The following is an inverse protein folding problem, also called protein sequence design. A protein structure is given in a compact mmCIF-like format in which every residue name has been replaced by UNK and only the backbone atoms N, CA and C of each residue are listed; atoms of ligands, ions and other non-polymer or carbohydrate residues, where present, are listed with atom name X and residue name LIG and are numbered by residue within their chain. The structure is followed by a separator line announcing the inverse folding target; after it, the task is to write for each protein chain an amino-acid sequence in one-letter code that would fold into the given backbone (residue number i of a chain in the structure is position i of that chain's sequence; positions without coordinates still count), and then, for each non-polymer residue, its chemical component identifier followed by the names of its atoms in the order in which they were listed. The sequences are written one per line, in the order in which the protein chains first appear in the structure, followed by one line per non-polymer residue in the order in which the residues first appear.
data_IF_943466183968
#
_entry.id   IF_943466183968
#
_cell.length_a   1.000
_cell.length_b   1.000
_cell.length_c   1.000
_cell.angle_alpha   90.00
_cell.angle_beta   90.00
_cell.angle_gamma   90.00
#
_symmetry.space_group_name_H-M   'P 1'
#
loop_
_entity.id
_entity.type
_entity.pdbx_description
1 polymer ?
#
# COMPACT_ATOMS: atom_id res chain seq x y z
N UNK A 1 7.66 -0.64 -7.62
CA UNK A 1 6.44 -1.40 -7.44
C UNK A 1 7.11 -2.66 -6.42
N UNK A 2 5.94 -2.48 -5.68
CA UNK A 2 5.53 -3.67 -4.89
C UNK A 2 4.08 -4.75 -4.33
N UNK A 3 3.70 -5.20 -3.90
CA UNK A 3 2.98 -5.94 -3.29
C UNK A 3 2.40 -6.70 -2.09
N UNK A 4 1.16 -6.89 -1.45
CA UNK A 4 1.08 -7.45 -0.33
C UNK A 4 1.91 -6.78 0.37
N UNK A 5 2.85 -8.12 1.16
CA UNK A 5 3.95 -7.57 2.06
C UNK A 5 5.06 -7.05 1.34
N UNK A 6 5.50 -7.02 -0.09
CA UNK A 6 5.81 -5.92 -0.96
C UNK A 6 5.63 -4.74 -1.22
N UNK A 7 4.50 -4.47 -0.94
CA UNK A 7 3.15 -2.94 -0.85
C UNK A 7 3.39 -2.52 0.99
N UNK A 8 4.16 -3.04 2.25
CA UNK A 8 4.60 -2.67 3.40
C UNK A 8 5.73 -2.44 3.04
N UNK A 9 6.96 -2.52 2.11
CA UNK A 9 7.94 -2.12 1.80
C UNK A 9 7.75 -1.06 1.22
N UNK A 10 6.70 -0.69 0.00
CA UNK A 10 6.51 0.68 -0.34
C UNK A 10 6.14 1.53 0.38
N UNK A 11 5.28 1.49 1.00
CA UNK A 11 4.56 2.54 2.37
C UNK A 11 5.82 2.84 3.08
N UNK A 12 6.52 1.62 3.49
CA UNK A 12 7.68 2.32 4.40
C UNK A 12 8.62 3.13 3.22
N UNK A 13 9.43 2.47 2.60
CA UNK A 13 10.60 3.70 2.10
C UNK A 13 9.57 4.84 1.60
N UNK A 14 8.41 4.83 1.61
CA UNK A 14 7.45 6.07 0.81
C UNK A 14 7.73 7.21 2.01
N UNK A 15 7.65 6.65 3.54
CA UNK A 15 7.77 7.63 4.37
C UNK A 15 9.12 7.99 5.20
N UNK A 16 10.08 6.95 4.45
CA UNK A 16 11.53 7.62 5.03
C UNK A 16 12.28 7.83 3.99
N UNK A 17 12.28 7.69 2.61
CA UNK A 17 13.13 8.14 1.47
C UNK A 17 12.13 8.64 0.08
N UNK A 18 11.25 9.51 0.58
CA UNK A 18 10.25 10.00 -0.70
C UNK A 18 11.09 10.15 -1.60
N UNK A 19 12.51 11.18 -1.29
CA UNK A 19 13.07 12.00 -2.10
C UNK A 19 13.70 11.21 -3.75
N UNK A 20 13.81 9.91 -3.05
CA UNK A 20 14.78 8.87 -4.00
C UNK A 20 13.36 8.37 -5.05
N UNK A 21 12.60 8.56 -5.12
CA UNK A 21 11.41 7.90 -6.11
C UNK A 21 10.83 9.30 -6.89
N UNK A 22 10.79 9.51 -8.15
CA UNK A 22 9.94 9.68 -8.88
C UNK A 22 8.33 9.31 -9.13
N UNK A 23 8.54 8.06 -8.77
CA UNK A 23 7.30 6.72 -8.92
C UNK A 23 7.08 6.13 -7.75
N UNK A 24 6.08 5.52 -7.62
CA UNK A 24 5.84 4.61 -6.74
C UNK A 24 4.33 3.87 -6.69
N UNK A 25 4.29 2.13 -7.32
CA UNK A 25 2.97 1.76 -7.43
C UNK A 25 3.33 0.37 -6.37
N UNK A 26 1.95 0.48 -5.59
CA UNK A 26 1.73 0.07 -4.37
C UNK A 26 0.68 -1.03 -4.50
N UNK A 27 0.88 -2.19 -5.04
CA UNK A 27 -0.20 -3.27 -5.06
C UNK A 27 -0.91 -3.75 -3.94
N UNK A 28 -2.27 -4.06 -3.70
CA UNK A 28 -2.98 -4.87 -2.84
C UNK A 28 -1.76 -4.56 -0.75
N UNK A 29 -1.67 -3.13 -0.87
CA UNK A 29 -0.55 -3.16 0.17
C UNK A 29 -0.84 -3.16 1.25
N UNK A 30 -0.18 -4.09 2.37
CA UNK A 30 0.00 -4.10 3.59
C UNK A 30 0.54 -2.63 4.33
N UNK A 31 -0.26 -1.87 4.91
CA UNK A 31 0.06 -0.56 5.32
C UNK A 31 -0.95 -0.08 6.64
N UNK A 32 -1.25 -0.73 7.64
CA UNK A 32 -2.04 -0.45 8.65
C UNK A 32 -1.52 -1.47 9.57
N UNK A 33 -0.36 -1.36 9.91
CA UNK A 33 0.53 -2.95 9.87
C UNK A 33 -0.01 -2.75 11.62
N UNK A 34 -0.08 -1.72 12.34
CA UNK A 34 -0.36 -2.05 13.75
C UNK A 34 -2.02 -2.08 14.08
N UNK A 35 -2.52 -1.78 13.34
CA UNK A 35 -4.02 -1.79 13.77
C UNK A 35 -4.46 -3.37 13.13
N UNK A 36 -4.13 -3.51 11.94
CA UNK A 36 -4.64 -5.15 11.24
C UNK A 36 -3.52 -6.32 12.42
N UNK A 37 -2.90 -5.84 12.76
CA UNK A 37 -1.97 -6.83 13.40
C UNK A 37 -1.93 -7.18 15.27
N UNK A 38 -2.61 -5.98 15.43
CA UNK A 38 -3.67 -6.34 16.88
C UNK A 38 -4.48 -7.13 17.03
N UNK A 39 -5.31 -6.94 15.92
CA UNK A 39 -6.89 -7.76 16.07
C UNK A 39 -7.22 -8.96 15.14
N UNK A 40 -6.93 -9.74 16.41
CA UNK A 40 -7.09 -11.78 15.43
C UNK A 40 -8.20 -11.85 15.07
N UNK A 41 -9.11 -11.15 14.75
CA UNK A 41 -10.28 -11.78 14.13
C UNK A 41 -10.06 -11.24 12.44
N UNK A 42 -9.20 -10.34 12.13
CA UNK A 42 -8.85 -10.25 10.88
C UNK A 42 -8.05 -11.13 10.70
N UNK A 43 -8.47 -11.77 8.75
CA UNK A 43 -7.53 -12.88 8.55
C UNK A 43 -6.51 -13.02 8.21
N UNK A 44 -5.44 -14.00 8.22
CA UNK A 44 -4.13 -14.06 8.19
C UNK A 44 -3.30 -13.81 9.69
N UNK A 45 -3.90 -12.55 10.51
CA UNK A 45 -2.89 -11.91 11.63
C UNK A 45 -2.58 -12.88 12.26
N UNK A 46 -3.04 -14.17 12.95
CA UNK A 46 -2.94 -14.83 13.97
C UNK A 46 -1.46 -15.39 13.56
N UNK A 47 -1.95 -16.06 11.95
CA UNK A 47 -0.74 -16.66 11.21
C UNK A 47 0.60 -16.08 10.95
N UNK A 48 0.45 -14.53 10.69
CA UNK A 48 1.62 -13.61 10.69
C UNK A 48 2.06 -13.28 11.85
N UNK A 49 1.97 -13.19 13.06
CA UNK A 49 2.67 -13.10 14.30
C UNK A 49 4.30 -13.33 14.09
N UNK A 50 4.07 -14.68 13.48
CA UNK A 50 5.22 -15.30 13.36
C UNK A 50 6.37 -15.20 11.91
N UNK A 51 5.79 -14.16 11.52
CA UNK A 51 6.81 -13.26 10.99
C UNK A 51 6.83 -11.83 11.33
N UNK A 52 5.76 -11.06 11.42
CA UNK A 52 6.45 -9.72 12.01
C UNK A 52 6.45 -9.50 13.02
N UNK A 53 6.01 -10.23 14.47
CA UNK A 53 5.73 -10.20 15.53
C UNK A 53 4.50 -9.68 15.93
N UNK A 54 4.21 -10.15 17.32
CA UNK A 54 2.46 -10.04 17.95
C UNK A 54 2.80 -8.31 18.85
N UNK A 55 2.09 -7.62 18.11
CA UNK A 55 2.54 -6.35 18.70
C UNK A 55 1.38 -6.08 20.21
N UNK A 56 -0.11 -7.33 20.76
CA UNK A 56 0.07 -7.02 21.77
C UNK A 56 1.12 -6.82 23.22
N UNK A 57 2.44 -7.71 22.41
CA UNK A 57 3.84 -7.44 23.33
C UNK A 57 4.43 -6.52 22.88
N UNK A 58 4.54 -5.37 24.60
CA UNK A 58 5.32 -3.87 23.95
C UNK A 58 6.73 -3.85 22.98
N UNK A 59 7.58 -4.77 23.30
CA UNK A 59 8.43 -4.89 22.62
C UNK A 59 8.10 -4.98 20.85
N UNK A 60 7.64 -5.65 20.51
CA UNK A 60 6.92 -5.47 18.96
C UNK A 60 5.99 -4.74 18.54
N UNK A 61 5.16 -4.08 19.69
CA UNK A 61 4.58 -2.86 19.25
C UNK A 61 5.31 -1.70 19.16
N UNK A 62 6.10 -1.21 19.41
CA UNK A 62 7.01 -0.41 19.80
C UNK A 62 8.14 -0.34 18.33
N UNK A 63 8.78 -1.62 18.16
CA UNK A 63 9.12 -1.91 16.60
C UNK A 63 8.34 -2.05 15.61
N UNK A 64 7.05 -2.25 15.37
CA UNK A 64 6.35 -2.63 14.39
C UNK A 64 5.80 -0.91 14.11
N UNK A 65 5.24 -0.31 15.38
CA UNK A 65 4.86 1.56 15.21
C UNK A 65 6.50 2.04 13.86
N UNK A 66 7.34 1.69 14.49
CA UNK A 66 8.27 2.49 14.14
C UNK A 66 8.62 2.61 12.42
N UNK A 67 7.67 1.23 12.03
CA UNK A 67 7.91 1.54 10.57
C UNK A 67 6.75 0.91 9.93
N UNK A 68 5.08 1.47 10.16
CA UNK A 68 4.30 0.82 10.00
C UNK A 68 3.79 2.19 8.85
N UNK A 69 3.28 2.30 7.50
CA UNK A 69 3.10 2.82 6.82
C UNK A 69 2.10 3.98 7.15
N UNK A 70 0.95 3.40 7.48
CA UNK A 70 0.25 3.82 7.70
C UNK A 70 0.02 4.81 9.12
N UNK A 71 1.00 4.46 10.62
CA UNK A 71 1.30 5.54 11.49
C UNK A 71 2.26 6.35 10.84
N UNK A 72 2.90 6.39 10.12
CA UNK A 72 4.61 6.44 10.15
C UNK A 72 4.02 8.43 9.16
N UNK A 73 2.78 8.02 8.36
CA UNK A 73 2.36 9.45 7.77
C UNK A 73 2.39 10.74 8.55
N UNK A 74 3.62 11.38 7.83
CA UNK A 74 3.89 12.91 8.16
C UNK A 74 3.61 13.99 7.22
N UNK A 75 3.88 15.30 7.77
CA UNK A 75 3.63 16.38 6.87
C UNK A 75 5.37 16.33 6.20
N UNK A 76 5.08 16.13 4.85
CA UNK A 76 6.13 16.16 4.43
C UNK A 76 5.85 15.84 2.33
N UNK A 77 6.83 15.89 1.48
CA UNK A 77 6.48 15.41 0.21
C UNK A 77 6.91 14.31 -0.32
N UNK A 78 5.59 13.60 -0.66
CA UNK A 78 5.39 12.01 -0.97
C UNK A 78 5.60 11.94 -2.61
N UNK A 79 6.58 11.01 -2.99
CA UNK A 79 6.53 10.43 -4.44
C UNK A 79 5.27 10.64 -5.05
N UNK A 80 4.69 10.29 -6.92
CA UNK A 80 4.00 10.43 -7.39
C UNK A 80 3.76 8.75 -7.19
N UNK A 81 1.97 8.35 -6.59
CA UNK A 81 1.94 6.91 -6.19
C UNK A 81 0.37 6.67 -7.18
N UNK A 82 0.31 5.56 -7.34
CA UNK A 82 -0.36 4.24 -8.02
C UNK A 82 -0.85 3.18 -6.58
N UNK A 83 -1.88 3.62 -6.39
CA UNK A 83 -2.10 2.72 -5.35
C UNK A 83 -3.76 1.90 -5.79
N UNK A 84 -2.96 0.59 -5.49
CA UNK A 84 -4.31 -0.46 -6.35
C UNK A 84 -5.10 -1.78 -5.03
N UNK A 85 -5.77 -1.74 -5.17
CA UNK A 85 -6.60 -2.94 -4.35
C UNK A 85 -7.73 -3.66 -4.54
N UNK A 86 -7.82 -4.45 -4.30
CA UNK A 86 -9.79 -5.19 -4.27
C UNK A 86 -10.64 -4.96 -3.37
N UNK A 87 -11.69 -4.80 -3.60
CA UNK A 87 -12.54 -4.45 -2.79
C UNK A 87 -13.02 -6.44 -1.74
N UNK A 88 -12.69 -7.13 -2.48
CA UNK A 88 -13.05 -8.41 -1.94
C UNK A 88 -11.75 -9.36 -1.23
N UNK A 89 -10.74 -8.63 -1.28
CA UNK A 89 -9.49 -8.93 -0.85
C UNK A 89 -9.55 -9.72 0.64
N UNK A 90 -9.27 -10.65 0.66
CA UNK A 90 -8.98 -11.31 1.63
C UNK A 90 -7.75 -11.83 2.72
N UNK A 91 -6.75 -11.08 1.80
CA UNK A 91 -5.60 -10.87 2.52
C UNK A 91 -4.94 -9.89 3.22
N UNK A 92 -4.98 -8.62 2.24
CA UNK A 92 -4.90 -7.02 2.67
C UNK A 92 -6.24 -6.65 2.49
N UNK A 93 -6.57 -6.37 4.02
CA UNK A 93 -8.23 -5.52 3.93
C UNK A 93 -8.47 -4.25 3.29
N UNK A 94 -9.27 -4.06 2.15
CA UNK A 94 -9.12 -2.96 1.02
C UNK A 94 -9.09 -1.92 2.08
N UNK A 95 -9.72 -1.51 3.49
CA UNK A 95 -9.44 -0.24 4.08
C UNK A 95 -8.13 -0.15 4.20
N UNK A 96 -7.40 -0.97 4.29
CA UNK A 96 -5.46 -0.78 4.66
C UNK A 96 -5.17 0.29 3.42
N UNK A 97 -5.35 -0.11 2.33
CA UNK A 97 -5.12 0.92 1.26
C UNK A 97 -6.11 2.18 1.46
N UNK A 98 -7.05 2.15 1.08
CA UNK A 98 -7.85 3.18 1.09
C UNK A 98 -7.59 4.77 2.77
N UNK A 99 -7.64 3.54 4.17
CA UNK A 99 -6.99 4.75 5.23
C UNK A 99 -5.79 5.37 5.19
N UNK A 100 -4.64 4.66 4.40
CA UNK A 100 -3.35 5.36 4.43
C UNK A 100 -3.30 6.24 2.96
N UNK A 101 -4.29 6.20 1.71
CA UNK A 101 -4.57 6.81 0.49
C UNK A 101 -5.40 8.40 1.23
N UNK A 102 -5.94 7.91 2.11
CA UNK A 102 -6.51 9.44 2.67
C UNK A 102 -5.94 10.26 3.57
N UNK A 103 -5.12 9.41 4.42
CA UNK A 103 -4.27 10.37 5.35
C UNK A 103 -3.06 10.76 4.73
N UNK A 104 -2.39 10.31 3.72
CA UNK A 104 -1.61 10.53 2.86
C UNK A 104 -1.99 11.91 1.71
N UNK A 105 -3.22 11.96 1.25
CA UNK A 105 -3.98 13.36 1.05
C UNK A 105 -4.03 14.12 1.68
N UNK A 106 -4.08 13.91 3.06
CA UNK A 106 -4.62 14.91 4.18
C UNK A 106 -2.97 15.60 4.68
N UNK A 107 -1.99 14.80 4.09
CA UNK A 107 -0.61 15.18 4.85
C UNK A 107 0.53 15.22 4.13
N UNK A 108 0.52 15.39 3.51
CA UNK A 108 1.35 15.73 2.23
C UNK A 108 1.09 16.79 1.47
N UNK A 109 2.65 17.62 1.50
CA UNK A 109 2.97 19.16 1.38
C UNK A 109 3.19 19.05 -0.07
N UNK A 110 3.46 18.34 -1.18
CA UNK A 110 3.47 18.07 -2.45
C UNK A 110 2.29 18.49 -3.65
N UNK A 111 2.49 18.37 -4.89
CA UNK A 111 1.04 18.71 -6.09
C UNK A 111 1.34 17.28 -6.46
N UNK A 112 2.06 16.43 -6.04
CA UNK A 112 1.90 15.14 -6.77
C UNK A 112 1.23 14.06 -6.86
N UNK A 113 0.93 13.36 -7.80
CA UNK A 113 -0.62 12.43 -8.23
C UNK A 113 -0.45 11.41 -6.87
N UNK A 114 -1.54 11.27 -6.59
CA UNK A 114 -2.06 10.35 -5.73
C UNK A 114 -3.25 9.55 -6.18
N UNK A 115 -3.47 8.15 -6.90
CA UNK A 115 -4.23 7.57 -6.85
C UNK A 115 -4.44 6.14 -6.22
N UNK A 116 -5.93 6.35 -6.18
CA UNK A 116 -6.32 4.60 -5.50
C UNK A 116 -7.35 4.17 -6.36
N UNK A 117 -7.09 2.96 -6.73
CA UNK A 117 -7.73 2.18 -8.15
C UNK A 117 -8.12 1.18 -7.09
N UNK A 118 -9.91 1.28 -6.90
CA UNK A 118 -10.20 -0.02 -6.17
C UNK A 118 -11.32 -1.10 -7.32
N UNK A 119 -10.49 -2.46 -7.59
CA UNK A 119 -11.48 -3.38 -8.26
C UNK A 119 -12.57 -3.23 -7.04
N UNK A 120 -13.79 -3.56 -7.67
CA UNK A 120 -14.95 -3.39 -6.85
C UNK A 120 -15.40 -4.87 -6.81
N UNK A 121 -14.47 -5.81 -7.97
CA UNK A 121 -15.40 -7.21 -8.06
C UNK A 121 -13.91 -8.21 -7.78
N UNK A 122 -12.70 -7.77 -7.20
CA UNK A 122 -11.77 -8.32 -7.19
C UNK A 122 -11.23 -8.60 -5.85
N UNK A 123 -10.41 -10.06 -5.55
CA UNK A 123 -9.66 -10.15 -4.36
C UNK A 123 -8.20 -9.92 -4.27
N UNK A 124 -7.22 -10.37 -3.76
CA UNK A 124 -5.85 -10.42 -3.76
C UNK A 124 -5.20 -10.44 -4.90
N UNK A 125 -5.49 -11.81 -5.94
CA UNK A 125 -4.59 -12.21 -6.59
C UNK A 125 -5.68 -10.92 -8.26
N UNK A 126 -6.22 -10.20 -8.08
CA UNK A 126 -6.93 -9.08 -8.85
C UNK A 126 -8.31 -9.99 -9.63
N UNK A 127 -8.39 -9.40 -10.94
CA UNK A 127 -9.76 -9.86 -11.46
C UNK A 127 -9.31 -11.14 -12.28
N UNK A 128 -10.46 -12.19 -12.22
CA UNK A 128 -9.74 -13.48 -12.92
C UNK A 128 -10.56 -13.36 -14.31
N UNK A 129 -9.47 -13.17 -15.08
CA UNK A 129 -9.86 -13.06 -16.59
C UNK A 129 -8.44 -12.68 -17.09
N UNK A 130 -7.91 -13.31 -18.38
CA UNK A 130 -6.78 -13.25 -18.91
C UNK A 130 -6.27 -11.12 -19.68
N UNK A 131 -7.58 -10.61 -19.49
CA UNK A 131 -7.40 -9.65 -20.44
C UNK A 131 -7.93 -8.44 -19.54
N UNK A 132 -8.15 -8.60 -18.27
CA UNK A 132 -7.69 -7.66 -16.79
C UNK A 132 -6.82 -7.73 -16.37
N UNK A 133 -6.13 -8.84 -16.36
CA UNK A 133 -4.83 -8.74 -15.89
C UNK A 133 -3.75 -8.01 -16.68
N UNK A 134 -3.84 -7.80 -18.05
CA UNK A 134 -3.35 -7.22 -18.88
C UNK A 134 -4.02 -5.56 -19.01
N UNK A 135 -5.13 -5.01 -18.38
CA UNK A 135 -5.34 -3.72 -18.31
C UNK A 135 -4.81 -3.16 -16.71
N UNK A 136 -4.59 -4.30 -16.15
CA UNK A 136 -3.44 -3.75 -14.88
C UNK A 136 -2.55 -3.55 -14.79
N UNK A 137 -1.40 -4.55 -15.90
CA UNK A 137 -0.84 -4.12 -16.54
C UNK A 137 -0.31 -2.91 -17.39
N UNK A 138 -1.33 -2.52 -18.15
CA UNK A 138 -1.21 -1.12 -18.94
C UNK A 138 -1.73 -0.31 -18.27
N UNK A 139 -2.22 -0.11 -17.03
CA UNK A 139 -2.20 0.78 -16.15
C UNK A 139 -1.11 1.25 -15.26
N UNK A 140 -0.19 0.34 -14.72
CA UNK A 140 1.10 0.60 -14.30
C UNK A 140 1.92 1.04 -15.27
N UNK A 141 1.99 0.59 -16.19
CA UNK A 141 2.97 1.28 -16.84
C UNK A 141 2.49 2.55 -17.70
N UNK A 142 1.34 3.09 -17.78
CA UNK A 142 0.99 4.28 -18.47
C UNK A 142 1.27 5.14 -17.47
N UNK A 143 1.55 4.68 -16.36
CA UNK A 143 1.32 5.47 -14.62
C UNK A 143 2.88 6.13 -14.81
N UNK A 144 3.91 4.75 -14.70
CA UNK A 144 5.21 4.95 -15.01
C UNK A 144 6.03 5.87 -16.11
N UNK A 145 5.51 5.40 -17.25
CA UNK A 145 5.88 6.12 -18.91
C UNK A 145 5.39 7.75 -18.69
N UNK A 146 3.65 7.65 -18.21
CA UNK A 146 3.65 9.41 -18.51
C UNK A 146 4.38 9.69 -16.91
N UNK A 147 4.92 9.53 -16.34
CA UNK A 147 6.03 10.31 -15.33
C UNK A 147 7.11 10.46 -15.90
N UNK A 148 7.69 9.75 -16.76
CA UNK A 148 9.12 9.81 -17.49
C UNK A 148 8.90 10.89 -18.84
N UNK A 149 7.60 11.46 -19.37
CA UNK A 149 7.26 11.81 -20.20
C UNK A 149 7.47 11.06 -21.72
N UNK A 150 7.38 9.72 -21.78
CA UNK A 150 7.87 8.89 -22.78
C UNK A 150 5.83 8.67 -23.06
N UNK A 151 5.82 9.20 -24.15
CA UNK A 151 4.32 9.77 -25.24
C UNK A 151 4.81 8.75 -26.53
N UNK A 152 3.73 8.15 -26.70
CA UNK A 152 3.40 7.33 -28.07
C UNK A 152 3.20 8.30 -29.28
#
# INVERSE_FOLDING_TARGET
MGGSAGGLLMGAVANMEPELYNGIIAQVPFVDVVSTMIDETIPLTTFEWDEWGDPRKQEYYDYMLSYSPYDQVKAQDYPNMLVTTGYWDSQVQYWEPAKWVAKLREMKTDDNILILDINMTAGHGGASGRFERLKTTALEYAFMLDLEGIRK
#
